data_IF_581836348131
#
_entry.id   IF_581836348131
#
_cell.length_a   1.000
_cell.length_b   1.000
_cell.length_c   1.000
_cell.angle_alpha   90.00
_cell.angle_beta   90.00
_cell.angle_gamma   90.00
#
_symmetry.space_group_name_H-M   'P 1'
#
loop_
_entity.id
_entity.type
_entity.pdbx_description
1 polymer ?
#
# COMPACT_ATOMS: atom_id res chain seq x y z
N UNK A 1 -2.20 -35.95 18.99
CA UNK A 1 -2.61 -34.40 18.92
C UNK A 1 -2.13 -33.21 19.50
N UNK A 2 -1.48 -33.23 20.69
CA UNK A 2 -0.76 -32.37 21.54
C UNK A 2 0.67 -31.59 20.62
N UNK A 3 1.59 -32.88 20.40
CA UNK A 3 3.05 -32.92 19.99
C UNK A 3 2.79 -32.73 18.28
N UNK A 4 1.56 -32.98 17.52
CA UNK A 4 1.58 -32.96 16.23
C UNK A 4 0.82 -31.50 15.72
N UNK A 5 0.25 -30.72 16.84
CA UNK A 5 0.25 -29.17 17.18
C UNK A 5 1.45 -28.70 17.08
N UNK A 6 2.51 -28.83 18.30
CA UNK A 6 3.31 -28.29 18.19
C UNK A 6 4.47 -28.22 17.15
N UNK A 7 4.51 -29.79 16.46
CA UNK A 7 5.56 -30.19 15.06
C UNK A 7 4.90 -29.08 14.03
N UNK A 8 3.97 -28.94 13.51
CA UNK A 8 3.12 -28.05 12.51
C UNK A 8 3.60 -26.51 12.97
N UNK A 9 3.08 -26.27 14.32
CA UNK A 9 4.06 -24.39 15.01
C UNK A 9 5.20 -24.12 14.69
N UNK A 10 5.95 -25.20 15.06
CA UNK A 10 7.76 -24.96 14.37
C UNK A 10 7.36 -25.00 12.68
N UNK A 11 7.16 -25.58 12.19
CA UNK A 11 7.27 -25.64 10.52
C UNK A 11 7.00 -24.27 10.25
N UNK A 12 5.61 -23.69 10.85
CA UNK A 12 5.24 -22.41 10.33
C UNK A 12 5.96 -21.61 10.58
N UNK A 13 6.33 -21.50 11.83
CA UNK A 13 7.55 -20.79 12.31
C UNK A 13 8.82 -20.13 10.94
N UNK A 14 9.44 -21.17 11.01
CA UNK A 14 10.20 -21.57 10.30
C UNK A 14 10.60 -20.97 8.88
N UNK A 15 9.17 -21.11 8.41
CA UNK A 15 8.75 -20.22 6.64
C UNK A 15 8.86 -18.91 6.62
N UNK A 16 7.99 -18.34 7.66
CA UNK A 16 8.02 -16.95 7.55
C UNK A 16 9.42 -16.04 7.49
N UNK A 17 10.85 -16.42 7.70
CA UNK A 17 11.82 -15.64 8.06
C UNK A 17 12.45 -15.71 6.11
N UNK A 18 11.97 -15.31 5.65
CA UNK A 18 12.49 -15.25 3.93
C UNK A 18 12.69 -13.51 3.96
N UNK A 19 12.11 -12.93 4.85
CA UNK A 19 12.56 -10.99 4.06
C UNK A 19 13.95 -10.62 4.01
N UNK A 20 14.31 -10.49 3.09
CA UNK A 20 16.37 -9.73 3.55
C UNK A 20 15.69 -8.18 3.14
N UNK A 21 16.73 -7.33 3.52
CA UNK A 21 16.92 -6.20 3.56
C UNK A 21 17.41 -5.93 1.99
N UNK A 22 16.72 -4.94 0.98
CA UNK A 22 17.31 -4.80 -0.14
C UNK A 22 18.09 -3.40 0.19
N UNK A 23 19.38 -3.27 -0.92
CA UNK A 23 20.19 -2.66 -0.62
C UNK A 23 19.72 -1.47 -1.08
N UNK A 24 20.03 -0.31 -1.17
CA UNK A 24 20.01 1.19 -0.71
C UNK A 24 19.55 1.08 -2.79
N UNK A 25 20.93 1.10 -3.73
CA UNK A 25 20.79 1.24 -5.03
C UNK A 25 19.66 -0.11 -6.08
N UNK A 26 19.25 -1.09 -4.95
CA UNK A 26 18.37 -2.16 -5.85
C UNK A 26 16.86 -1.42 -5.40
N UNK A 27 16.92 -0.58 -4.73
CA UNK A 27 15.52 -0.52 -4.47
C UNK A 27 15.08 0.87 -5.59
N UNK A 28 15.76 1.72 -6.26
CA UNK A 28 14.61 1.77 -7.49
C UNK A 28 14.71 0.67 -8.70
N UNK A 29 15.21 -0.10 -8.47
CA UNK A 29 14.17 -1.29 -9.71
C UNK A 29 12.67 -1.40 -9.16
N UNK A 30 12.62 -1.40 -7.62
CA UNK A 30 10.99 -1.90 -6.84
C UNK A 30 10.39 -0.51 -6.91
N UNK A 31 10.39 0.79 -7.07
CA UNK A 31 10.08 1.76 -7.15
C UNK A 31 9.63 2.21 -8.37
N UNK A 32 8.19 1.43 -8.52
CA UNK A 32 6.95 1.25 -9.61
C UNK A 32 6.84 2.66 -9.52
N UNK A 33 7.14 3.98 -10.87
CA UNK A 33 5.68 5.15 -10.55
C UNK A 33 4.75 5.09 -10.40
N UNK A 34 4.28 3.91 -10.60
CA UNK A 34 2.46 3.59 -10.20
C UNK A 34 2.24 3.37 -8.86
N UNK A 35 3.24 3.44 -8.12
CA UNK A 35 3.39 2.97 -6.23
C UNK A 35 3.68 4.10 -5.49
N UNK A 36 3.42 5.67 -6.36
CA UNK A 36 3.12 6.37 -6.19
C UNK A 36 1.53 6.27 -5.24
N UNK A 37 1.53 7.35 -4.15
CA UNK A 37 0.34 7.29 -3.45
C UNK A 37 -0.37 8.26 -3.66
N UNK A 38 -1.03 8.69 -4.70
CA UNK A 38 -1.52 10.02 -5.08
C UNK A 38 -2.27 9.86 -6.68
N UNK A 39 -3.20 10.76 -6.90
CA UNK A 39 -4.23 10.86 -7.72
C UNK A 39 -3.26 10.68 -9.43
N UNK A 40 -3.07 9.86 -10.24
CA UNK A 40 -3.15 9.81 -11.67
C UNK A 40 -3.52 11.38 -12.05
N UNK A 41 -2.88 11.91 -13.26
CA UNK A 41 -3.33 12.85 -13.82
C UNK A 41 -4.67 12.88 -14.69
N UNK A 42 -4.24 11.60 -15.44
CA UNK A 42 -5.93 11.18 -15.90
C UNK A 42 -6.90 10.53 -15.86
N UNK A 43 -7.07 10.73 -14.08
CA UNK A 43 -8.03 10.45 -13.34
C UNK A 43 -8.85 11.42 -13.04
N UNK A 44 -8.05 12.72 -13.29
CA UNK A 44 -8.38 13.93 -13.05
C UNK A 44 -9.98 14.11 -13.06
N UNK A 45 -11.00 13.77 -14.23
CA UNK A 45 -11.75 14.15 -14.70
C UNK A 45 -12.85 13.13 -13.43
N UNK A 46 -12.66 12.04 -13.47
CA UNK A 46 -13.64 11.31 -12.66
C UNK A 46 -13.28 11.75 -11.09
N UNK A 47 -12.18 12.09 -10.72
CA UNK A 47 -11.83 12.57 -9.24
C UNK A 47 -13.18 14.06 -8.97
N UNK A 48 -12.83 14.63 -10.28
CA UNK A 48 -13.64 16.08 -10.20
C UNK A 48 -15.82 15.41 -10.42
N UNK A 49 -15.78 14.60 -11.10
CA UNK A 49 -17.24 14.12 -10.93
C UNK A 49 -17.36 13.69 -9.63
N UNK A 50 -17.02 12.82 -9.09
CA UNK A 50 -17.00 12.34 -7.68
C UNK A 50 -16.96 13.52 -6.29
N UNK A 51 -15.99 14.36 -6.53
CA UNK A 51 -15.95 15.47 -5.65
C UNK A 51 -17.29 16.42 -6.03
N UNK A 52 -17.78 16.61 -6.84
CA UNK A 52 -18.77 17.09 -7.13
C UNK A 52 -20.11 16.89 -6.56
N UNK A 53 -20.26 15.58 -7.40
CA UNK A 53 -21.43 14.79 -6.90
C UNK A 53 -21.64 14.26 -5.60
N UNK A 54 -20.77 13.48 -5.20
CA UNK A 54 -20.72 12.65 -3.79
C UNK A 54 -19.62 13.23 -2.66
N UNK A 55 -19.55 15.19 -3.05
CA UNK A 55 -18.65 15.46 -1.80
C UNK A 55 -17.16 14.61 -1.10
N UNK A 56 -16.82 13.73 -2.34
CA UNK A 56 -15.71 12.93 -2.10
C UNK A 56 -14.27 14.08 -1.27
N UNK A 57 -14.32 14.07 -0.34
CA UNK A 57 -13.42 14.80 0.60
C UNK A 57 -12.41 13.72 0.95
N UNK A 58 -10.60 13.35 0.51
CA UNK A 58 -10.06 12.64 1.57
C UNK A 58 -8.99 11.87 0.41
N UNK A 59 -7.71 11.31 1.06
CA UNK A 59 -7.11 10.70 1.12
C UNK A 59 -5.65 10.86 -0.75
N UNK A 60 -6.48 11.80 -1.33
CA UNK A 60 -5.91 12.39 -3.04
C UNK A 60 -4.64 13.06 -2.97
N UNK A 61 -3.61 12.92 -1.94
CA UNK A 61 -2.96 13.80 -2.21
C UNK A 61 -2.64 14.88 -2.92
N UNK A 62 -3.82 15.40 -2.97
CA UNK A 62 -4.05 16.89 -4.15
C UNK A 62 -4.67 17.89 -3.20
N UNK A 63 -4.80 19.06 -3.67
CA UNK A 63 -5.26 20.06 -3.23
C UNK A 63 -6.78 19.86 -3.20
N UNK A 64 -7.50 19.62 -3.94
CA UNK A 64 -9.03 19.14 -3.96
C UNK A 64 -9.30 18.01 -3.06
N UNK A 65 -8.73 17.36 -2.41
CA UNK A 65 -8.48 16.03 -1.76
C UNK A 65 -8.05 16.20 -0.02
N UNK A 66 -8.61 17.21 0.88
CA UNK A 66 -8.09 17.83 2.10
C UNK A 66 -8.52 16.62 3.05
N UNK A 67 -7.66 15.47 2.92
CA UNK A 67 -7.90 14.36 4.09
C UNK A 67 -7.36 14.81 5.31
N UNK A 68 -7.55 14.08 6.36
CA UNK A 68 -6.69 14.21 7.70
C UNK A 68 -5.44 13.97 7.82
N UNK A 69 -4.98 13.52 6.63
CA UNK A 69 -3.35 12.95 6.18
C UNK A 69 -3.01 12.10 6.89
N UNK A 70 -3.80 11.11 7.89
CA UNK A 70 -2.92 9.44 7.90
C UNK A 70 -2.30 9.13 7.41
N UNK A 71 -1.02 9.23 7.40
CA UNK A 71 -0.06 8.11 7.12
C UNK A 71 -0.78 6.98 7.54
#
# INVERSE_FOLDING_TARGET
MKKLLLLSAIITLGTLNSCTVVKEYEKVKLNDPDMVLGDKPADRFEINAQAYREAASGANGGKTGGGCGCN
#
